data_IF_462159663754
#
_entry.id   IF_462159663754
#
_cell.length_a   1.000
_cell.length_b   1.000
_cell.length_c   1.000
_cell.angle_alpha   90.00
_cell.angle_beta   90.00
_cell.angle_gamma   90.00
#
_symmetry.space_group_name_H-M   'P 1'
#
loop_
_entity.id
_entity.type
_entity.pdbx_description
1 polymer ?
#
# COMPACT_ATOMS: atom_id res chain seq x y z
N UNK A 1 -2.68 25.51 -10.63
CA UNK A 1 -3.64 24.86 -9.66
C UNK A 1 -3.26 23.51 -9.71
N UNK A 2 -2.64 22.37 -8.72
CA UNK A 2 -2.01 21.14 -9.09
C UNK A 2 -3.52 20.52 -10.04
N UNK A 3 -3.47 19.68 -10.99
CA UNK A 3 -4.38 18.53 -11.68
C UNK A 3 -4.86 17.92 -10.34
N UNK A 4 -5.96 17.59 -10.48
CA UNK A 4 -7.12 16.77 -9.50
C UNK A 4 -5.98 15.48 -10.16
N UNK A 5 -5.54 14.99 -11.04
CA UNK A 5 -4.80 14.12 -11.31
C UNK A 5 -3.36 13.73 -11.04
N UNK A 6 -2.87 14.67 -10.46
CA UNK A 6 -1.17 15.24 -9.92
C UNK A 6 -1.37 14.80 -8.17
N UNK A 7 -2.98 14.99 -7.62
CA UNK A 7 -2.67 14.75 -6.69
C UNK A 7 -2.90 13.14 -6.60
N UNK A 8 -3.71 12.48 -7.09
CA UNK A 8 -3.84 11.24 -7.16
C UNK A 8 -2.83 10.69 -7.35
N UNK A 9 -1.93 11.03 -8.31
CA UNK A 9 -0.33 10.19 -8.76
C UNK A 9 0.27 10.59 -7.45
N UNK A 10 0.21 11.61 -6.82
CA UNK A 10 1.34 11.80 -5.33
C UNK A 10 0.87 10.96 -4.29
N UNK A 11 -0.54 11.11 -4.39
CA UNK A 11 -1.17 9.93 -3.13
C UNK A 11 -0.90 8.66 -3.76
N UNK A 12 -1.07 7.88 -4.73
CA UNK A 12 -0.53 6.97 -5.00
C UNK A 12 1.07 6.47 -5.28
N UNK A 13 1.94 7.61 -5.31
CA UNK A 13 2.90 7.12 -4.82
C UNK A 13 3.52 7.25 -3.00
N UNK A 14 2.65 7.71 -2.53
CA UNK A 14 2.93 7.76 -1.02
C UNK A 14 2.46 6.07 -0.62
N UNK A 15 1.16 5.99 -1.07
CA UNK A 15 0.79 4.21 -0.12
C UNK A 15 1.73 3.34 -1.10
N UNK A 16 2.36 3.66 -2.07
CA UNK A 16 3.29 2.46 -2.60
C UNK A 16 4.38 1.89 -2.02
N UNK A 17 4.94 3.62 -1.56
CA UNK A 17 5.89 3.51 -0.42
C UNK A 17 5.82 2.90 0.51
N UNK A 18 4.39 3.12 1.26
CA UNK A 18 4.15 2.94 2.67
C UNK A 18 4.02 1.00 2.83
N UNK A 19 3.43 0.83 1.64
CA UNK A 19 3.07 -0.65 1.39
C UNK A 19 4.32 -1.06 1.59
N UNK A 20 5.76 -1.09 0.43
CA UNK A 20 6.97 -1.30 0.53
C UNK A 20 7.47 -1.26 1.93
N UNK A 21 7.43 -0.05 3.16
CA UNK A 21 8.29 -0.06 3.93
C UNK A 21 7.57 -1.35 5.18
N UNK A 22 6.02 -0.94 5.30
CA UNK A 22 5.47 -2.21 5.35
C UNK A 22 5.99 -3.76 5.23
N UNK A 23 6.27 -3.89 3.71
CA UNK A 23 6.72 -5.19 3.89
C UNK A 23 8.25 -5.42 4.31
N UNK A 24 9.19 -4.68 4.59
CA UNK A 24 10.28 -4.38 4.46
C UNK A 24 10.29 -5.10 6.62
N UNK A 25 9.17 -4.16 7.14
CA UNK A 25 9.10 -4.39 8.21
C UNK A 25 8.58 -5.92 8.95
N UNK A 26 7.51 -6.37 8.09
CA UNK A 26 6.73 -7.86 8.21
C UNK A 26 8.19 -8.71 8.22
N UNK A 27 8.87 -8.77 6.78
CA UNK A 27 10.14 -10.24 6.83
C UNK A 27 10.93 -9.95 8.11
N UNK A 28 11.62 -8.50 8.27
CA UNK A 28 12.39 -8.69 9.50
C UNK A 28 11.73 -8.82 10.93
N UNK A 29 10.16 -8.65 11.24
CA UNK A 29 9.65 -9.14 12.34
C UNK A 29 9.14 -11.03 12.45
N UNK A 30 9.18 -11.15 10.85
CA UNK A 30 9.28 -12.62 11.30
C UNK A 30 10.35 -13.74 11.30
N UNK A 31 11.33 -13.30 10.88
CA UNK A 31 12.53 -13.46 10.61
C UNK A 31 12.87 -13.22 12.00
N UNK A 32 12.94 -12.17 12.96
CA UNK A 32 13.12 -12.16 14.57
C UNK A 32 12.05 -13.20 15.24
N UNK A 33 11.45 -13.89 14.91
CA UNK A 33 10.51 -15.36 15.20
C UNK A 33 9.45 -15.19 16.06
N UNK A 34 8.40 -15.78 16.53
CA UNK A 34 7.25 -16.09 16.34
C UNK A 34 6.96 -15.85 17.61
N UNK A 35 7.09 -14.89 18.36
CA UNK A 35 6.51 -14.44 19.53
C UNK A 35 5.50 -12.88 19.50
N UNK A 36 5.60 -12.16 18.42
CA UNK A 36 4.90 -11.33 18.05
C UNK A 36 3.72 -11.87 16.35
N UNK A 37 3.45 -12.79 16.42
CA UNK A 37 2.52 -13.75 15.17
C UNK A 37 0.99 -12.40 15.19
N UNK A 38 0.74 -11.67 16.29
CA UNK A 38 -0.74 -10.83 16.27
C UNK A 38 0.26 -9.68 15.64
N UNK A 39 0.89 -9.10 15.95
CA UNK A 39 1.42 -7.48 15.30
C UNK A 39 2.10 -8.02 13.45
N UNK A 40 2.39 -8.94 13.24
CA UNK A 40 2.95 -9.50 12.27
C UNK A 40 1.28 -9.65 11.18
N UNK A 41 0.12 -10.64 11.70
CA UNK A 41 -0.83 -10.46 11.31
C UNK A 41 -1.42 -8.91 10.85
N UNK A 42 -1.79 -8.28 11.90
CA UNK A 42 -1.72 -6.52 12.27
C UNK A 42 -1.45 -6.12 10.64
N UNK A 43 -0.19 -6.10 10.57
CA UNK A 43 0.67 -5.60 9.60
C UNK A 43 0.21 -5.79 8.49
N UNK A 44 0.40 -7.47 8.52
CA UNK A 44 -0.20 -7.67 6.81
C UNK A 44 -1.40 -7.78 6.52
N UNK A 45 -2.51 -7.49 7.35
CA UNK A 45 -4.16 -6.70 7.37
C UNK A 45 -4.07 -5.30 6.87
N UNK A 46 -3.02 -4.57 7.19
CA UNK A 46 -2.95 -3.24 6.94
C UNK A 46 -1.86 -3.04 5.52
N UNK A 47 -1.20 -3.92 5.24
CA UNK A 47 -0.63 -3.99 4.01
C UNK A 47 -1.53 -4.58 2.43
N UNK A 48 -2.52 -5.13 3.17
CA UNK A 48 -3.49 -5.69 2.45
C UNK A 48 -4.55 -4.48 2.00
N UNK A 49 -4.99 -3.38 3.21
CA UNK A 49 -5.75 -2.35 3.11
C UNK A 49 -4.93 -1.44 2.19
N UNK A 50 -4.11 -0.81 2.39
CA UNK A 50 -2.77 -0.52 1.00
C UNK A 50 -3.31 -1.26 0.26
N UNK A 51 -3.01 -2.02 -0.10
CA UNK A 51 -2.82 -2.77 -1.80
C UNK A 51 -4.87 -2.44 -2.15
N UNK A 52 -5.77 -2.22 -1.69
CA UNK A 52 -6.48 -2.34 -1.95
C UNK A 52 -6.81 -0.56 -2.33
N UNK A 53 -6.56 -0.07 -1.36
CA UNK A 53 -6.46 1.31 -1.72
C UNK A 53 -5.60 1.69 -3.52
N UNK A 54 -4.29 1.48 -3.04
CA UNK A 54 -3.74 1.70 -4.25
C UNK A 54 -4.72 1.25 -5.64
N UNK A 55 -4.76 -0.28 -5.67
CA UNK A 55 -5.95 -0.78 -6.49
C UNK A 55 -7.23 0.41 -6.62
N UNK A 56 -7.81 0.73 -6.11
CA UNK A 56 -9.07 1.42 -6.17
C UNK A 56 -8.70 2.94 -6.69
N UNK A 57 -7.55 3.10 -6.58
CA UNK A 57 -6.93 4.85 -7.07
C UNK A 57 -6.50 4.46 -8.22
N UNK A 58 -5.87 3.48 -8.46
CA UNK A 58 -5.21 2.80 -9.97
C UNK A 58 -6.31 3.16 -11.12
N UNK A 59 -7.71 2.65 -10.29
CA UNK A 59 -8.66 2.04 -11.44
C UNK A 59 -9.86 3.26 -11.28
N UNK A 60 -9.26 4.38 -10.82
CA UNK A 60 -9.65 5.91 -10.90
C UNK A 60 -8.48 6.59 -11.52
N UNK A 61 -7.46 6.13 -11.78
CA UNK A 61 -6.65 6.84 -13.22
C UNK A 61 -6.68 5.91 -14.32
N UNK A 62 -7.60 4.69 -14.35
CA UNK A 62 -7.85 3.93 -15.59
C UNK A 62 -9.05 4.42 -16.11
N UNK A 63 -9.63 5.19 -16.01
CA UNK A 63 -10.64 5.38 -17.08
C UNK A 63 -10.28 5.64 -18.40
N UNK A 64 -9.10 6.64 -19.04
CA UNK A 64 -8.02 6.90 -19.84
C UNK A 64 -7.39 5.35 -20.81
N UNK A 65 -7.20 4.26 -19.86
CA UNK A 65 -6.15 3.36 -20.56
C UNK A 65 -6.52 1.84 -20.59
N UNK A 66 -7.78 1.57 -20.55
CA UNK A 66 -8.02 -0.41 -20.69
C UNK A 66 -10.02 0.48 -20.74
N UNK A 67 -10.13 0.84 -22.10
CA UNK A 67 -11.53 0.85 -22.56
C UNK A 67 -11.95 1.08 -23.88
#
# INVERSE_FOLDING_TARGET
MLSDRDTVLRRLHELRSEHRDLDTVIIRMTDIGAQDLLNVQRLKKRKLSLKDEIARLESRLIPDNIA
#
